data_IF_369609509062
#
_entry.id   IF_369609509062
#
_cell.length_a   1.000
_cell.length_b   1.000
_cell.length_c   1.000
_cell.angle_alpha   90.00
_cell.angle_beta   90.00
_cell.angle_gamma   90.00
#
_symmetry.space_group_name_H-M   'P 1'
#
loop_
_entity.id
_entity.type
_entity.pdbx_description
1 polymer ?
#
# COMPACT_ATOMS: atom_id res chain seq x y z
N UNK A 1 28.28 62.29 62.73
CA UNK A 1 29.04 61.90 61.91
C UNK A 1 27.78 61.10 61.01
N UNK A 2 27.13 61.43 60.19
CA UNK A 2 25.77 60.70 58.88
C UNK A 2 26.53 60.19 58.04
N UNK A 3 26.54 58.63 57.81
CA UNK A 3 26.94 57.56 57.19
C UNK A 3 25.49 57.93 55.48
N UNK A 4 26.56 57.97 54.54
CA UNK A 4 25.01 57.77 53.41
C UNK A 4 25.43 56.87 52.91
N UNK A 5 24.44 55.78 52.39
CA UNK A 5 24.47 54.63 51.92
C UNK A 5 23.56 55.18 50.76
N UNK A 6 24.76 54.61 49.55
CA UNK A 6 24.39 54.32 47.87
C UNK A 6 23.29 53.57 47.90
N UNK A 7 22.09 53.17 47.41
CA UNK A 7 21.33 51.89 46.93
C UNK A 7 21.69 51.87 45.18
N UNK A 8 22.82 50.97 45.00
CA UNK A 8 22.89 50.51 43.79
C UNK A 8 21.41 49.86 42.65
N UNK A 9 20.35 50.41 42.54
CA UNK A 9 19.57 49.98 41.81
C UNK A 9 20.20 48.79 40.67
N UNK A 10 19.85 47.48 40.70
CA UNK A 10 20.51 46.81 39.34
C UNK A 10 19.27 46.82 38.18
N UNK A 11 19.17 47.17 37.34
CA UNK A 11 18.38 47.24 36.23
C UNK A 11 18.61 46.03 35.91
N UNK A 12 17.40 44.62 36.02
CA UNK A 12 17.77 43.60 34.83
C UNK A 12 16.89 43.75 33.91
N UNK A 13 17.31 44.23 32.78
CA UNK A 13 16.65 44.09 31.28
C UNK A 13 16.32 42.37 31.04
N UNK A 14 15.12 42.01 31.11
CA UNK A 14 14.34 40.76 30.63
C UNK A 14 14.13 40.88 29.34
N UNK A 15 15.48 40.36 28.43
CA UNK A 15 15.17 40.10 27.14
C UNK A 15 14.40 39.14 26.88
N UNK A 16 13.13 39.05 26.75
CA UNK A 16 11.65 37.87 26.22
C UNK A 16 12.54 37.44 24.86
N UNK A 17 13.29 36.61 24.72
CA UNK A 17 13.27 35.85 23.53
C UNK A 17 12.16 34.87 23.02
N UNK A 18 11.29 35.80 22.00
CA UNK A 18 10.55 35.16 21.87
C UNK A 18 10.53 34.30 20.53
N UNK A 19 10.88 32.97 20.95
CA UNK A 19 11.14 31.71 20.39
C UNK A 19 10.20 31.22 19.72
N UNK A 20 9.45 31.94 18.28
CA UNK A 20 8.27 31.38 17.75
C UNK A 20 8.52 30.46 17.29
N UNK A 21 8.33 29.14 17.20
CA UNK A 21 8.63 27.69 16.96
C UNK A 21 8.03 27.72 15.82
N UNK A 22 8.37 27.19 14.77
CA UNK A 22 7.66 27.47 12.94
C UNK A 22 7.24 25.99 13.42
N UNK A 23 6.33 26.00 13.92
CA UNK A 23 5.17 24.58 13.73
C UNK A 23 5.40 24.20 12.45
N UNK A 24 6.08 23.61 11.60
CA UNK A 24 5.94 22.92 9.88
C UNK A 24 4.37 21.78 10.29
N UNK A 25 3.56 22.50 9.87
CA UNK A 25 2.31 22.29 9.70
C UNK A 25 2.67 20.83 8.60
N UNK A 26 2.68 19.39 9.36
CA UNK A 26 2.82 18.23 8.88
C UNK A 26 1.47 17.80 8.17
N UNK A 27 1.46 18.47 6.82
CA UNK A 27 0.12 18.56 6.07
C UNK A 27 -0.59 17.08 5.97
N UNK A 28 -1.19 16.83 6.79
CA UNK A 28 -2.05 15.16 7.32
C UNK A 28 -2.03 14.40 5.87
N UNK A 29 -1.59 13.86 5.17
CA UNK A 29 -1.66 12.57 4.03
C UNK A 29 -3.01 12.32 4.08
N UNK A 30 -3.69 12.96 2.87
CA UNK A 30 -5.41 12.90 2.74
C UNK A 30 -5.43 10.67 2.68
N UNK A 31 -6.73 11.02 3.48
CA UNK A 31 -6.74 9.19 3.19
C UNK A 31 -6.39 8.57 1.80
N UNK A 32 -6.02 7.36 1.43
CA UNK A 32 -6.30 6.63 0.03
C UNK A 32 -7.71 6.51 -0.44
N UNK A 33 -7.35 6.89 -1.91
CA UNK A 33 -8.90 6.55 -2.39
C UNK A 33 -8.84 5.11 -2.93
N UNK A 34 -10.16 4.37 -2.90
CA UNK A 34 -10.47 3.30 -3.50
C UNK A 34 -11.39 3.23 -4.55
N UNK A 35 -11.45 2.31 -5.61
CA UNK A 35 -12.66 2.17 -6.16
C UNK A 35 -13.80 2.84 -5.74
N UNK A 36 -14.80 2.76 -6.63
CA UNK A 36 -16.34 2.90 -6.18
C UNK A 36 -16.70 1.37 -6.00
N UNK A 37 -16.88 0.57 -6.51
CA UNK A 37 -17.17 -0.98 -6.13
C UNK A 37 -16.28 -1.88 -7.32
N UNK A 38 -16.23 -2.80 -6.29
CA UNK A 38 -14.96 -4.27 -7.06
C UNK A 38 -16.38 -5.59 -7.38
N UNK A 39 -16.49 -6.15 -8.26
CA UNK A 39 -16.71 -6.97 -9.06
C UNK A 39 -15.81 -8.10 -8.46
N UNK A 40 -15.74 -8.60 -7.99
CA UNK A 40 -15.38 -10.28 -7.31
C UNK A 40 -15.48 -11.21 -8.38
N UNK A 41 -16.22 -11.47 -8.90
CA UNK A 41 -16.68 -12.06 -10.12
C UNK A 41 -15.66 -11.91 -11.00
N UNK A 42 -15.63 -10.91 -11.98
CA UNK A 42 -14.52 -10.23 -12.51
C UNK A 42 -13.39 -10.12 -12.25
N UNK A 43 -12.58 -10.42 -11.01
CA UNK A 43 -12.01 -10.14 -10.52
C UNK A 43 -11.04 -11.53 -10.37
N UNK A 44 -11.91 -12.31 -10.09
CA UNK A 44 -11.21 -13.72 -10.64
C UNK A 44 -10.02 -14.12 -11.57
N UNK A 45 -9.40 -15.34 -11.14
CA UNK A 45 -8.41 -15.72 -12.58
C UNK A 45 -7.08 -14.91 -12.22
N UNK A 46 -6.16 -15.15 -12.96
CA UNK A 46 -4.66 -14.78 -13.11
C UNK A 46 -4.47 -13.67 -13.05
N UNK A 47 -3.63 -12.94 -12.23
CA UNK A 47 -2.88 -11.48 -12.33
C UNK A 47 -1.60 -11.83 -12.65
N UNK A 48 -0.53 -10.90 -13.27
CA UNK A 48 0.60 -10.88 -13.17
C UNK A 48 1.26 -9.59 -13.10
N UNK A 49 1.81 -9.98 -11.86
CA UNK A 49 2.31 -8.62 -11.28
C UNK A 49 3.59 -7.90 -11.63
N UNK A 50 3.61 -6.62 -12.43
CA UNK A 50 4.01 -5.63 -13.48
C UNK A 50 5.01 -4.74 -12.66
N UNK A 51 4.67 -4.20 -12.11
CA UNK A 51 5.94 -3.63 -10.28
C UNK A 51 5.16 -3.85 -9.27
N UNK A 52 5.76 -3.55 -8.11
CA UNK A 52 5.60 -3.07 -6.87
C UNK A 52 6.34 -2.75 -6.46
N UNK A 53 5.73 -2.08 -5.01
CA UNK A 53 7.03 -1.76 -4.04
C UNK A 53 7.80 -2.63 -2.73
N UNK A 54 9.41 -2.75 -3.41
CA UNK A 54 9.59 -4.14 -2.26
C UNK A 54 8.89 -4.22 -1.19
N UNK A 55 9.19 -5.62 -0.47
CA UNK A 55 8.48 -5.98 0.67
C UNK A 55 9.25 -7.63 0.76
N UNK A 56 8.96 -7.19 1.94
CA UNK A 56 10.26 -8.52 2.89
C UNK A 56 9.71 -10.12 2.51
N UNK A 57 8.26 -9.74 2.08
CA UNK A 57 7.73 -11.35 2.18
C UNK A 57 7.70 -11.82 0.87
N UNK A 58 8.09 -11.02 -0.40
CA UNK A 58 8.36 -11.04 -1.51
C UNK A 58 9.75 -11.54 -2.25
N UNK A 59 10.97 -11.04 -0.82
CA UNK A 59 12.44 -10.67 -1.37
C UNK A 59 12.80 -11.91 -2.43
N UNK A 60 12.33 -13.00 -2.37
CA UNK A 60 12.98 -14.21 -2.82
C UNK A 60 12.63 -13.99 -4.09
N UNK A 61 11.42 -13.36 -4.70
CA UNK A 61 10.66 -13.64 -5.63
C UNK A 61 11.47 -12.50 -6.82
N UNK A 62 12.09 -13.08 -7.59
CA UNK A 62 13.18 -12.31 -8.80
C UNK A 62 11.79 -12.03 -10.04
N UNK A 63 11.15 -13.29 -10.39
CA UNK A 63 10.51 -13.39 -11.64
C UNK A 63 9.41 -13.94 -11.84
N UNK A 64 8.41 -13.61 -12.84
CA UNK A 64 7.28 -14.69 -12.83
C UNK A 64 6.10 -14.51 -12.06
N UNK A 65 6.35 -13.41 -11.00
CA UNK A 65 5.30 -13.44 -9.91
C UNK A 65 4.24 -13.09 -10.55
N UNK A 66 2.75 -13.80 -9.85
CA UNK A 66 1.31 -13.70 -10.44
C UNK A 66 0.53 -13.99 -9.14
N UNK A 67 -0.42 -13.91 -9.08
CA UNK A 67 -1.55 -14.15 -8.08
C UNK A 67 -2.93 -14.66 -8.70
N UNK A 68 -3.30 -16.44 -8.75
CA UNK A 68 -4.29 -16.63 -8.89
C UNK A 68 -5.93 -16.86 -8.12
N UNK A 69 -6.76 -15.99 -8.32
CA UNK A 69 -7.79 -15.87 -7.27
C UNK A 69 -9.42 -16.73 -7.84
N UNK A 70 -9.71 -17.53 -6.82
CA UNK A 70 -10.96 -18.15 -6.98
C UNK A 70 -11.66 -17.64 -5.82
N UNK A 71 -13.23 -17.82 -6.16
CA UNK A 71 -14.23 -17.37 -5.35
C UNK A 71 -14.56 -18.78 -4.78
N UNK A 72 -14.85 -19.34 -3.50
CA UNK A 72 -14.94 -20.20 -2.75
C UNK A 72 -16.41 -20.24 -2.31
N UNK A 73 -17.10 -21.78 -2.03
CA UNK A 73 -18.18 -21.27 -1.90
C UNK A 73 -18.72 -21.24 -0.48
N UNK A 74 -18.34 -20.90 0.54
CA UNK A 74 -18.25 -20.25 1.59
C UNK A 74 -18.19 -18.53 1.34
N UNK A 75 -18.10 -17.78 0.20
CA UNK A 75 -18.15 -16.61 0.05
C UNK A 75 -16.46 -15.92 0.12
N UNK A 76 -15.42 -16.56 0.44
CA UNK A 76 -14.01 -16.21 0.75
C UNK A 76 -13.56 -16.69 -0.82
N UNK A 77 -12.16 -15.65 -1.31
CA UNK A 77 -11.45 -15.75 -1.85
C UNK A 77 -10.38 -16.55 -1.84
N UNK A 78 -10.26 -17.85 -2.33
CA UNK A 78 -8.57 -18.65 -2.59
C UNK A 78 -7.83 -17.43 -3.22
N UNK A 79 -6.52 -17.70 -2.84
CA UNK A 79 -5.20 -16.95 -3.30
C UNK A 79 -4.33 -17.58 -3.35
N UNK A 80 -4.00 -17.55 -4.68
CA UNK A 80 -2.42 -18.70 -4.54
C UNK A 80 -1.41 -17.80 -5.29
N UNK A 81 -0.24 -17.52 -4.98
CA UNK A 81 0.51 -16.34 -5.84
C UNK A 81 1.83 -17.69 -5.72
N UNK A 82 2.16 -16.77 -7.49
CA UNK A 82 3.32 -18.21 -7.27
C UNK A 82 4.76 -16.94 -8.05
N UNK A 83 5.88 -17.20 -8.04
CA UNK A 83 6.83 -16.76 -8.25
C UNK A 83 8.35 -17.30 -8.95
N UNK A 84 9.31 -17.11 -8.98
CA UNK A 84 10.34 -17.73 -9.83
C UNK A 84 11.35 -17.15 -8.72
N UNK A 85 12.49 -17.74 -7.87
CA UNK A 85 13.16 -17.53 -6.93
C UNK A 85 14.29 -17.95 -7.89
N UNK A 86 15.46 -17.24 -7.44
CA UNK A 86 17.04 -16.95 -7.73
C UNK A 86 17.94 -18.10 -8.85
N UNK A 87 17.41 -19.49 -7.95
CA UNK A 87 17.60 -20.86 -8.18
C UNK A 87 16.55 -21.40 -9.72
N UNK A 88 15.56 -20.60 -10.01
CA UNK A 88 14.80 -20.93 -10.91
C UNK A 88 13.83 -21.84 -10.12
N UNK A 89 13.45 -22.27 -9.08
CA UNK A 89 12.87 -22.84 -8.38
C UNK A 89 11.26 -21.92 -8.39
N UNK A 90 10.49 -22.79 -8.41
CA UNK A 90 8.93 -21.96 -8.30
C UNK A 90 8.54 -21.85 -7.00
N UNK A 91 8.06 -20.66 -6.35
CA UNK A 91 7.62 -20.43 -5.29
C UNK A 91 6.14 -20.34 -5.20
N UNK A 92 5.78 -20.77 -4.22
CA UNK A 92 3.78 -20.61 -4.05
C UNK A 92 3.58 -20.88 -2.68
N UNK A 93 2.50 -19.81 -2.55
CA UNK A 93 2.02 -19.37 -1.44
C UNK A 93 0.45 -19.46 -1.57
N UNK A 94 -0.32 -20.29 -0.47
CA UNK A 94 -1.50 -20.35 -0.59
C UNK A 94 -2.55 -19.42 0.81
N UNK A 95 -3.10 -18.44 0.08
CA UNK A 95 -3.94 -17.43 1.37
C UNK A 95 -5.47 -17.59 1.06
N UNK A 96 -6.19 -17.09 1.62
CA UNK A 96 -7.54 -16.84 1.86
C UNK A 96 -7.87 -15.15 1.77
N UNK A 97 -8.21 -14.35 0.86
CA UNK A 97 -8.85 -13.15 1.04
C UNK A 97 -10.67 -12.99 1.37
N UNK A 98 -10.38 -12.29 1.70
CA UNK A 98 -12.24 -12.27 2.50
C UNK A 98 -13.07 -10.48 1.92
N UNK A 99 -13.89 -9.73 1.30
CA UNK A 99 -14.19 -8.39 1.32
C UNK A 99 -14.49 -8.19 2.98
N UNK A 100 -14.35 -6.63 2.90
CA UNK A 100 -14.54 -5.72 4.27
C UNK A 100 -16.05 -4.83 4.06
N UNK A 101 -16.92 -4.84 4.94
CA UNK A 101 -17.52 -4.36 4.23
C UNK A 101 -18.62 -5.12 3.67
N UNK A 102 -19.32 -4.51 2.72
CA UNK A 102 -20.59 -4.95 1.66
C UNK A 102 -20.03 -6.04 0.26
N UNK A 103 -20.94 -6.76 -0.44
CA UNK A 103 -19.89 -7.74 -1.01
C UNK A 103 -19.88 -6.78 -2.61
N UNK A 104 -19.74 -5.81 -2.52
CA UNK A 104 -19.45 -4.70 -3.39
C UNK A 104 -17.47 -4.09 -2.74
N UNK A 105 -17.83 -3.99 -1.60
CA UNK A 105 -16.49 -3.13 -1.17
C UNK A 105 -14.77 -3.80 -2.04
N UNK A 106 -14.64 -2.18 -2.63
CA UNK A 106 -12.71 -2.41 -2.73
C UNK A 106 -11.93 -3.17 -2.25
N UNK A 107 -12.28 -3.19 -0.45
CA UNK A 107 -11.32 -3.44 0.41
C UNK A 107 -11.54 -4.88 0.62
N UNK A 108 -10.21 -5.29 0.93
CA UNK A 108 -10.28 -6.81 1.04
C UNK A 108 -9.44 -6.84 1.99
N UNK A 109 -9.42 -7.57 2.83
CA UNK A 109 -7.73 -8.52 3.77
C UNK A 109 -7.55 -10.10 3.42
N UNK A 110 -6.38 -10.13 3.54
CA UNK A 110 -5.77 -10.77 2.66
C UNK A 110 -4.88 -11.70 4.21
N UNK A 111 -4.39 -13.03 4.03
CA UNK A 111 -4.13 -14.08 5.12
C UNK A 111 -3.66 -15.14 4.22
N UNK A 112 -2.44 -15.48 4.27
CA UNK A 112 -1.55 -16.74 4.20
C UNK A 112 -1.25 -17.23 5.57
N UNK A 113 -1.36 -16.95 6.98
CA UNK A 113 -1.49 -17.98 7.63
C UNK A 113 -2.27 -19.49 7.63
N UNK A 114 -2.26 -20.30 8.02
CA UNK A 114 -2.97 -21.17 8.68
C UNK A 114 -4.55 -20.94 9.16
N UNK A 115 -5.56 -22.05 8.80
CA UNK A 115 -6.83 -21.64 8.75
C UNK A 115 -6.95 -21.39 10.37
N UNK A 116 -6.87 -21.94 11.51
CA UNK A 116 -6.58 -22.07 12.52
C UNK A 116 -6.53 -20.48 13.39
N UNK A 117 -5.89 -19.60 12.84
CA UNK A 117 -5.47 -18.60 12.99
C UNK A 117 -6.06 -17.77 12.58
N UNK A 118 -6.88 -17.75 12.09
CA UNK A 118 -7.89 -16.47 10.89
C UNK A 118 -8.56 -15.87 12.09
N UNK A 119 -8.87 -16.04 13.45
CA UNK A 119 -9.06 -15.57 14.33
C UNK A 119 -8.53 -14.38 14.82
N UNK A 120 -6.94 -14.31 14.46
CA UNK A 120 -6.33 -12.87 14.81
C UNK A 120 -6.28 -12.14 14.04
N UNK A 121 -6.14 -10.91 14.21
CA UNK A 121 -6.24 -9.58 13.32
C UNK A 121 -4.88 -9.69 12.80
N UNK A 122 -4.23 -9.96 13.28
CA UNK A 122 -2.60 -9.40 13.27
C UNK A 122 -2.15 -10.47 11.98
N UNK A 123 -2.54 -11.47 11.51
CA UNK A 123 -2.50 -12.41 10.42
C UNK A 123 -3.41 -11.81 9.23
N UNK A 124 -4.17 -10.83 9.35
CA UNK A 124 -4.54 -10.10 8.08
C UNK A 124 -3.95 -9.31 7.52
N UNK A 125 -3.64 -9.13 6.39
CA UNK A 125 -3.07 -8.08 5.35
C UNK A 125 -4.01 -7.43 5.05
N UNK A 126 -4.28 -5.88 5.10
CA UNK A 126 -5.06 -4.90 3.94
C UNK A 126 -4.89 -5.27 2.19
N UNK A 127 -5.91 -5.21 1.46
CA UNK A 127 -5.55 -5.25 0.11
C UNK A 127 -7.14 -4.82 -0.64
N UNK A 128 -6.40 -3.51 -0.76
CA UNK A 128 -7.49 -2.76 -1.09
C UNK A 128 -7.12 -2.56 -2.70
N UNK A 129 -7.96 -2.26 -3.16
CA UNK A 129 -8.19 -1.99 -5.01
C UNK A 129 -8.12 -0.74 -5.71
N UNK A 130 -7.15 -0.02 -5.27
CA UNK A 130 -7.45 1.25 -5.56
C UNK A 130 -7.30 2.52 -7.03
N UNK A 131 -7.00 1.31 -7.81
CA UNK A 131 -7.56 1.28 -9.28
C UNK A 131 -7.73 0.12 -10.21
N UNK A 132 -9.01 0.35 -10.78
CA UNK A 132 -9.06 -0.56 -11.68
C UNK A 132 -9.39 -0.64 -13.09
N UNK A 133 -9.21 -0.58 -14.59
CA UNK A 133 -9.79 0.21 -15.98
C UNK A 133 -11.03 -0.82 -15.95
N UNK A 134 -11.96 -0.11 -16.64
CA UNK A 134 -13.37 -0.63 -16.95
C UNK A 134 -13.26 -2.10 -17.29
N UNK A 135 -12.31 -2.65 -17.87
CA UNK A 135 -12.34 -3.91 -18.49
C UNK A 135 -11.85 -4.96 -17.29
N UNK A 136 -11.43 -4.54 -16.80
CA UNK A 136 -10.71 -5.52 -15.27
C UNK A 136 -9.25 -6.02 -16.10
N UNK A 137 -8.49 -5.46 -16.77
CA UNK A 137 -7.15 -5.62 -17.89
C UNK A 137 -5.90 -5.39 -16.72
N UNK A 138 -5.92 -4.68 -15.99
CA UNK A 138 -4.98 -3.39 -15.27
C UNK A 138 -5.90 -2.80 -14.01
N UNK A 139 -4.87 -3.20 -12.69
CA UNK A 139 -5.13 -2.69 -11.58
C UNK A 139 -4.56 -2.51 -10.73
N UNK A 140 -4.05 -1.18 -10.00
CA UNK A 140 -3.61 -1.02 -8.82
C UNK A 140 -4.16 -1.41 -7.62
N UNK A 141 -3.39 -1.59 -6.59
CA UNK A 141 -3.67 -2.83 -5.05
C UNK A 141 -2.59 -2.14 -4.13
N UNK A 142 -3.27 -1.20 -2.90
CA UNK A 142 -2.02 -0.81 -1.73
C UNK A 142 -3.01 -1.85 -0.70
N UNK A 143 -2.51 -0.79 0.74
CA UNK A 143 -2.84 -1.02 2.14
C UNK A 143 -3.28 0.89 2.39
N UNK A 144 -3.68 1.13 3.40
CA UNK A 144 -4.11 2.07 3.79
C UNK A 144 -3.30 3.22 4.41
N UNK A 145 -1.91 2.82 4.38
CA UNK A 145 -0.73 3.50 4.80
C UNK A 145 0.38 3.43 3.26
N UNK A 146 -0.19 3.48 2.34
CA UNK A 146 0.45 3.25 0.98
C UNK A 146 1.91 2.74 1.52
N UNK A 147 2.06 1.55 2.33
CA UNK A 147 3.14 0.89 2.33
C UNK A 147 3.53 0.43 1.60
N UNK A 148 2.90 -0.80 0.88
CA UNK A 148 2.70 -1.49 -0.15
C UNK A 148 1.91 -1.15 -1.58
N UNK A 149 2.32 -1.19 -3.03
CA UNK A 149 1.74 -1.00 -4.30
C UNK A 149 2.31 -2.22 -4.82
N UNK A 150 1.12 -2.95 -5.63
CA UNK A 150 1.30 -3.74 -6.82
C UNK A 150 0.15 -3.08 -8.15
N UNK A 151 1.20 -3.28 -9.12
CA UNK A 151 0.12 -3.25 -10.44
C UNK A 151 0.22 -4.78 -11.11
N UNK A 152 -1.05 -4.82 -11.29
CA UNK A 152 -1.66 -6.38 -11.23
C UNK A 152 -1.74 -5.80 -13.22
N UNK A 153 -1.73 -6.79 -14.20
CA UNK A 153 -2.28 -6.95 -15.28
C UNK A 153 -2.72 -8.42 -16.06
N UNK A 154 -3.39 -8.65 -16.49
CA UNK A 154 -3.86 -10.24 -17.22
C UNK A 154 -3.45 -10.33 -17.85
N UNK A 155 -2.16 -9.65 -18.52
CA UNK A 155 -1.42 -10.34 -19.38
C UNK A 155 0.09 -9.80 -18.59
N UNK A 156 1.38 -11.41 -19.27
CA UNK A 156 2.42 -10.35 -18.77
C UNK A 156 3.31 -9.23 -19.20
N UNK A 157 2.56 -8.80 -20.25
CA UNK A 157 3.05 -7.38 -20.92
C UNK A 157 1.73 -6.51 -20.81
N UNK A 158 2.25 -5.10 -20.54
CA UNK A 158 1.14 -4.10 -20.49
C UNK A 158 1.47 -2.57 -21.58
N UNK A 159 0.18 -2.32 -22.23
CA UNK A 159 0.36 -1.20 -23.03
C UNK A 159 1.14 -0.16 -22.26
N UNK A 160 1.81 0.39 -22.81
CA UNK A 160 2.98 1.52 -22.44
C UNK A 160 1.70 2.87 -21.74
N UNK A 161 1.17 3.15 -22.08
CA UNK A 161 -0.32 4.44 -22.53
C UNK A 161 -0.76 4.05 -21.30
N UNK A 162 -1.39 2.78 -20.76
CA UNK A 162 -2.27 2.35 -19.92
C UNK A 162 -1.51 2.62 -18.72
N UNK A 163 -0.49 1.77 -18.89
CA UNK A 163 0.32 2.05 -17.93
C UNK A 163 0.94 3.30 -17.04
N UNK A 164 1.02 4.10 -18.09
CA UNK A 164 1.35 5.36 -17.37
C UNK A 164 0.25 6.14 -17.23
N UNK A 165 -0.84 6.07 -17.82
CA UNK A 165 -1.96 6.73 -17.52
C UNK A 165 -2.82 6.31 -16.07
N UNK A 166 -2.12 4.67 -15.58
CA UNK A 166 -2.59 4.18 -13.76
C UNK A 166 -1.82 4.81 -13.03
N UNK A 167 -0.28 4.96 -13.53
CA UNK A 167 0.89 5.93 -12.50
C UNK A 167 0.77 7.42 -12.98
N UNK A 168 -0.04 7.82 -13.52
CA UNK A 168 -0.41 9.78 -13.08
C UNK A 168 -1.58 9.42 -12.13
N UNK A 169 -2.53 8.50 -12.22
CA UNK A 169 -3.93 8.72 -11.08
C UNK A 169 -3.29 8.19 -9.59
N UNK A 170 -1.75 7.27 -9.62
CA UNK A 170 -1.40 6.91 -8.75
C UNK A 170 -0.77 7.90 -7.94
N UNK A 171 -0.48 8.73 -8.43
CA UNK A 171 0.26 9.77 -8.36
C UNK A 171 -0.72 11.15 -7.32
N UNK A 172 -1.29 11.69 -8.47
CA UNK A 172 -2.09 12.64 -8.27
C UNK A 172 -3.40 12.71 -7.81
N UNK A 173 -4.17 11.26 -7.19
CA UNK A 173 -5.56 10.91 -6.86
C UNK A 173 -5.05 10.40 -5.45
N UNK A 174 -3.74 9.88 -5.36
CA UNK A 174 -3.48 8.70 -4.56
C UNK A 174 -2.15 9.36 -3.93
N UNK A 175 -1.63 10.29 -4.11
CA UNK A 175 -0.54 10.69 -3.64
C UNK A 175 0.80 9.61 -3.62
N UNK A 176 0.74 8.99 -3.89
CA UNK A 176 2.25 7.93 -4.59
C UNK A 176 3.50 8.89 -4.50
N UNK A 177 4.50 8.33 -4.17
CA UNK A 177 6.24 8.49 -4.99
C UNK A 177 5.98 7.10 -5.20
N UNK A 178 6.79 7.77 -6.81
CA UNK A 178 6.85 6.02 -7.54
C UNK A 178 8.65 5.69 -7.43
N UNK A 179 9.11 6.40 -6.45
CA UNK A 179 10.40 6.40 -6.56
C UNK A 179 11.01 4.76 -6.19
N UNK A 180 10.39 4.37 -5.73
CA UNK A 180 10.30 2.68 -4.92
C UNK A 180 9.45 2.03 -5.94
N UNK A 181 9.21 2.20 -6.84
CA UNK A 181 8.51 1.09 -7.99
C UNK A 181 9.74 0.21 -8.66
N UNK A 182 9.42 -0.64 -8.62
CA UNK A 182 10.34 -1.52 -8.76
C UNK A 182 9.13 -2.52 -10.07
N UNK A 183 9.75 -3.20 -11.48
CA UNK A 183 9.17 -3.90 -12.06
C UNK A 183 9.63 -5.25 -12.02
N UNK A 184 8.80 -5.64 -12.47
CA UNK A 184 8.70 -7.31 -12.17
C UNK A 184 8.96 -8.53 -13.78
N UNK A 185 10.37 -8.65 -13.68
CA UNK A 185 10.47 -9.58 -14.83
C UNK A 185 9.23 -10.32 -14.95
N UNK A 186 8.89 -10.98 -16.36
CA UNK A 186 7.53 -11.56 -16.63
C UNK A 186 8.51 -12.88 -18.00
N UNK A 187 8.78 -13.56 -18.12
CA UNK A 187 9.20 -14.43 -18.70
C UNK A 187 8.13 -15.18 -19.85
#
# INVERSE_FOLDING_TARGET
MRKKYYIIGLLVLCCSQNWAMAQTEQKAVAPIKTIASLDVARYQGTWYEIAKFPNWFQRKCIADTNATYKIKEDGNVSVTNRCTFENNEKGEALGTARQIGDSTSPKLEVRFAPAWLGFLPLVWGDYWVIDIDPEYQLAAVSDPRREYLWILSRTKSVDQNRYQALLGRLVNDNGFSLEKLSLTPQN
#
